data_IF_810601189761
#
_entry.id   IF_810601189761
#
_cell.length_a   1.000
_cell.length_b   1.000
_cell.length_c   1.000
_cell.angle_alpha   90.00
_cell.angle_beta   90.00
_cell.angle_gamma   90.00
#
_symmetry.space_group_name_H-M   'P 1'
#
loop_
_entity.id
_entity.type
_entity.pdbx_description
1 polymer ?
#
# COMPACT_ATOMS: atom_id res chain seq x y z
N UNK A 1 -11.64 43.12 -22.28
CA UNK A 1 -10.35 42.65 -23.28
C UNK A 1 -9.28 42.72 -22.60
N UNK A 2 -8.47 42.97 -21.37
CA UNK A 2 -7.02 42.35 -20.51
C UNK A 2 -7.38 41.12 -20.03
N UNK A 3 -8.47 40.32 -19.71
CA UNK A 3 -8.77 39.43 -19.36
C UNK A 3 -8.47 37.78 -20.17
N UNK A 4 -9.17 38.16 -21.72
CA UNK A 4 -8.83 37.39 -22.68
C UNK A 4 -7.40 36.78 -22.89
N UNK A 5 -6.77 37.92 -22.69
CA UNK A 5 -4.97 37.70 -23.04
C UNK A 5 -4.27 36.49 -22.41
N UNK A 6 -4.51 36.67 -20.85
CA UNK A 6 -4.00 35.69 -19.77
C UNK A 6 -4.48 34.33 -20.44
N UNK A 7 -5.29 34.20 -20.67
CA UNK A 7 -5.73 32.80 -20.79
C UNK A 7 -5.17 32.04 -21.70
N UNK A 8 -4.72 33.11 -22.78
CA UNK A 8 -3.73 32.62 -23.71
C UNK A 8 -3.11 32.21 -23.55
N UNK A 9 -1.82 33.09 -22.64
CA UNK A 9 -0.48 32.80 -22.31
C UNK A 9 -0.40 31.40 -21.14
N UNK A 10 -1.56 31.51 -20.66
CA UNK A 10 -1.50 30.37 -19.33
C UNK A 10 -1.71 28.96 -20.50
N UNK A 11 -2.36 29.11 -21.42
CA UNK A 11 -2.48 27.73 -22.78
C UNK A 11 -1.24 27.47 -23.06
N UNK A 12 -0.57 28.36 -23.54
CA UNK A 12 0.79 28.47 -24.28
C UNK A 12 1.73 27.76 -23.50
N UNK A 13 1.72 27.55 -22.42
CA UNK A 13 2.48 27.87 -21.25
C UNK A 13 2.13 26.00 -20.87
N UNK A 14 0.82 25.73 -20.55
CA UNK A 14 0.61 24.34 -20.56
C UNK A 14 0.87 23.41 -21.80
N UNK A 15 0.77 23.76 -23.18
CA UNK A 15 1.00 23.44 -24.10
C UNK A 15 3.04 23.20 -24.32
N UNK A 16 3.62 24.04 -24.18
CA UNK A 16 5.06 23.87 -23.68
C UNK A 16 5.53 22.56 -22.60
N UNK A 17 5.18 22.74 -21.42
CA UNK A 17 5.17 21.99 -20.36
C UNK A 17 4.31 20.33 -20.98
N UNK A 18 3.60 20.25 -21.64
CA UNK A 18 2.70 19.28 -22.40
C UNK A 18 4.10 18.11 -23.34
N UNK A 19 4.48 19.28 -24.06
CA UNK A 19 5.58 18.73 -25.14
C UNK A 19 7.00 18.09 -24.19
N UNK A 20 7.35 19.33 -23.25
CA UNK A 20 8.55 18.53 -22.50
C UNK A 20 7.98 17.11 -21.81
N UNK A 21 6.82 17.05 -21.07
CA UNK A 21 6.62 15.71 -20.96
C UNK A 21 6.91 14.59 -21.74
N UNK A 22 5.79 15.00 -22.87
CA UNK A 22 6.08 13.94 -23.63
C UNK A 22 7.36 13.26 -24.33
N UNK A 23 8.18 14.60 -24.85
CA UNK A 23 9.92 14.32 -25.03
C UNK A 23 10.73 13.46 -23.52
N UNK A 24 10.12 13.99 -22.44
CA UNK A 24 10.82 13.41 -21.37
C UNK A 24 10.55 11.35 -21.26
N UNK A 25 9.12 11.50 -21.60
CA UNK A 25 8.59 9.47 -21.08
C UNK A 25 9.14 9.30 -22.78
N UNK A 26 9.08 9.93 -24.01
CA UNK A 26 10.10 8.99 -24.99
C UNK A 26 11.11 8.93 -24.63
N UNK A 27 12.06 9.56 -24.31
CA UNK A 27 13.35 8.97 -23.52
C UNK A 27 13.62 8.09 -22.42
N UNK A 28 12.81 8.11 -21.97
CA UNK A 28 12.79 6.99 -20.72
C UNK A 28 12.38 5.88 -21.06
N UNK A 29 11.38 5.67 -22.05
CA UNK A 29 10.67 4.46 -22.70
C UNK A 29 12.26 3.76 -23.74
N UNK A 30 12.53 4.83 -24.28
CA UNK A 30 13.90 4.12 -25.13
C UNK A 30 15.21 3.94 -24.59
N UNK A 31 15.53 4.00 -23.23
CA UNK A 31 16.01 3.58 -22.07
C UNK A 31 15.47 2.63 -21.70
N UNK A 32 14.54 2.24 -20.92
CA UNK A 32 14.15 1.21 -20.58
C UNK A 32 14.34 -0.39 -21.85
N UNK A 33 13.56 0.28 -23.13
CA UNK A 33 13.98 -0.71 -24.20
C UNK A 33 15.73 -0.90 -24.36
N UNK A 34 16.45 0.10 -24.33
CA UNK A 34 18.12 -0.76 -24.14
C UNK A 34 18.56 -1.35 -23.06
N UNK A 35 17.67 -1.49 -22.26
CA UNK A 35 18.40 -2.27 -21.00
C UNK A 35 17.28 -3.66 -21.40
N UNK A 36 16.30 -3.88 -21.80
CA UNK A 36 15.50 -4.98 -22.11
C UNK A 36 16.71 -5.73 -23.18
N UNK A 37 17.08 -4.94 -24.43
CA UNK A 37 18.00 -5.96 -24.96
C UNK A 37 19.38 -5.93 -24.46
N UNK A 38 20.11 -5.24 -23.57
CA UNK A 38 21.22 -5.37 -22.83
C UNK A 38 20.91 -7.34 -21.96
N UNK A 39 19.87 -6.71 -21.09
CA UNK A 39 19.65 -7.93 -20.51
C UNK A 39 19.38 -9.29 -21.03
N UNK A 40 18.59 -9.52 -22.27
CA UNK A 40 18.28 -10.49 -22.93
C UNK A 40 19.51 -11.46 -23.87
N UNK A 41 20.44 -10.28 -24.05
CA UNK A 41 21.89 -10.30 -24.43
C UNK A 41 23.00 -10.97 -23.29
N UNK A 42 22.84 -10.70 -22.36
CA UNK A 42 23.13 -11.56 -21.10
C UNK A 42 22.96 -12.45 -20.42
N UNK A 43 21.72 -12.88 -20.86
CA UNK A 43 21.08 -14.13 -20.55
C UNK A 43 21.16 -15.29 -21.64
N UNK A 44 21.77 -14.70 -22.87
CA UNK A 44 21.76 -15.49 -24.37
C UNK A 44 23.56 -15.99 -23.56
N UNK A 45 24.08 -15.14 -23.88
CA UNK A 45 25.83 -15.55 -23.33
C UNK A 45 25.87 -16.71 -22.07
N UNK A 46 25.00 -16.40 -21.19
CA UNK A 46 25.45 -17.78 -19.88
C UNK A 46 24.53 -19.28 -20.43
N UNK A 47 23.60 -18.15 -21.53
CA UNK A 47 22.71 -20.46 -21.85
C UNK A 47 23.90 -20.74 -23.16
N UNK A 48 24.58 -20.24 -23.66
CA UNK A 48 25.53 -20.99 -24.76
C UNK A 48 26.86 -21.59 -24.15
N UNK A 49 27.28 -21.69 -22.58
CA UNK A 49 28.25 -22.46 -22.22
C UNK A 49 27.69 -24.02 -22.31
N UNK A 50 28.43 -24.88 -23.51
CA UNK A 50 28.45 -25.67 -23.89
C UNK A 50 28.92 -26.35 -22.23
N UNK A 51 28.18 -27.48 -21.41
CA UNK A 51 28.55 -28.48 -20.55
C UNK A 51 29.63 -29.46 -21.45
N UNK A 52 30.59 -28.89 -20.86
CA UNK A 52 31.59 -29.48 -21.16
C UNK A 52 31.94 -30.90 -19.89
N UNK A 53 31.72 -31.80 -19.88
CA UNK A 53 31.61 -33.35 -19.13
C UNK A 53 32.36 -32.62 -17.90
N UNK A 54 31.68 -33.37 -16.62
CA UNK A 54 32.15 -32.99 -15.49
C UNK A 54 33.60 -33.73 -15.68
N UNK A 55 35.10 -33.18 -15.08
CA UNK A 55 35.95 -34.41 -15.26
C UNK A 55 36.26 -35.08 -14.11
N UNK A 56 36.29 -36.31 -14.63
CA UNK A 56 36.16 -37.57 -14.18
C UNK A 56 37.04 -37.74 -12.82
N UNK A 57 36.26 -38.05 -11.19
CA UNK A 57 36.70 -37.88 -10.17
C UNK A 57 38.05 -39.21 -10.46
N UNK A 58 38.99 -38.45 -9.67
CA UNK A 58 40.02 -39.96 -9.25
C UNK A 58 39.78 -40.62 -7.95
N UNK A 59 39.29 -41.81 -8.20
CA UNK A 59 39.04 -42.62 -6.90
C UNK A 59 40.06 -42.70 -6.32
N UNK A 60 39.80 -42.21 -5.08
CA UNK A 60 41.00 -41.92 -3.93
C UNK A 60 40.84 -43.00 -2.91
N UNK A 61 41.31 -43.83 -2.88
CA UNK A 61 41.60 -44.84 -1.91
C UNK A 61 41.47 -44.37 -0.45
N UNK A 62 40.86 -44.63 0.72
CA UNK A 62 40.31 -44.08 1.85
C UNK A 62 41.53 -45.31 2.55
N UNK A 63 42.40 -44.48 2.92
CA UNK A 63 43.23 -44.88 4.22
C UNK A 63 43.12 -44.35 5.63
N UNK A 64 42.35 -45.32 6.64
CA UNK A 64 41.66 -45.45 7.95
C UNK A 64 43.24 -44.78 8.52
N UNK A 65 42.85 -44.19 9.13
CA UNK A 65 43.71 -43.26 10.84
C UNK A 65 42.85 -42.81 11.39
N UNK A 66 43.22 -43.27 13.09
CA UNK A 66 41.95 -42.15 14.15
C UNK A 66 42.72 -41.33 14.99
N UNK A 67 42.08 -40.18 15.11
CA UNK A 67 42.01 -39.46 15.83
C UNK A 67 43.19 -38.51 16.26
N UNK A 68 43.03 -36.95 16.76
CA UNK A 68 42.15 -36.50 17.93
C UNK A 68 41.37 -35.41 18.20
N UNK A 69 40.44 -35.28 19.28
CA UNK A 69 39.88 -33.90 19.14
C UNK A 69 40.68 -32.85 19.28
N UNK A 70 40.42 -31.45 18.97
CA UNK A 70 40.76 -30.18 19.68
C UNK A 70 39.71 -29.58 19.40
N UNK A 71 38.96 -28.37 20.45
CA UNK A 71 38.22 -27.54 20.59
C UNK A 71 38.45 -26.60 19.62
N UNK A 72 38.30 -25.92 19.01
CA UNK A 72 38.41 -24.12 18.24
C UNK A 72 37.12 -23.33 18.90
N UNK A 73 37.31 -22.70 19.86
CA UNK A 73 36.72 -21.27 20.04
C UNK A 73 36.39 -20.36 18.65
N UNK A 74 35.45 -19.72 18.95
CA UNK A 74 34.82 -18.36 18.40
C UNK A 74 35.22 -16.88 18.28
N UNK A 75 36.31 -17.06 17.18
CA UNK A 75 36.37 -15.34 17.54
C UNK A 75 36.88 -15.35 16.04
N UNK A 76 37.09 -14.08 15.30
CA UNK A 76 37.44 -13.42 14.50
C UNK A 76 36.83 -13.96 13.34
N UNK A 77 35.94 -12.58 13.15
CA UNK A 77 35.22 -12.22 11.31
C UNK A 77 34.40 -11.12 11.62
N UNK A 78 35.31 -9.76 11.94
CA UNK A 78 34.58 -7.88 11.64
C UNK A 78 36.04 -8.23 11.10
N UNK A 79 35.46 -7.03 9.82
CA UNK A 79 36.34 -6.23 9.15
C UNK A 79 36.51 -6.38 7.52
N UNK A 80 35.65 -5.80 7.56
CA UNK A 80 35.88 -5.04 6.11
C UNK A 80 34.73 -4.74 5.14
N UNK A 81 33.94 -3.18 5.41
CA UNK A 81 33.41 -2.73 3.59
C UNK A 81 33.31 -1.37 4.43
N UNK A 82 34.15 -0.39 4.74
CA UNK A 82 33.95 1.06 4.38
C UNK A 82 35.12 1.56 3.37
N UNK A 83 34.58 2.57 3.05
CA UNK A 83 35.57 3.91 1.89
C UNK A 83 35.24 3.09 -0.08
N UNK A 84 34.19 3.95 -0.37
CA UNK A 84 34.09 4.70 -1.19
C UNK A 84 32.36 5.23 -1.45
N UNK A 85 31.93 6.03 -1.53
CA UNK A 85 32.74 7.19 -2.44
C UNK A 85 31.13 8.55 -2.06
N UNK A 86 31.74 9.34 -2.33
CA UNK A 86 30.37 11.13 -1.48
C UNK A 86 30.77 11.65 -2.81
N UNK A 87 29.81 12.48 -2.23
CA UNK A 87 29.17 13.63 -3.18
C UNK A 87 28.13 13.65 -4.34
N UNK A 88 26.70 14.06 -3.46
CA UNK A 88 26.40 15.24 -4.63
C UNK A 88 25.36 16.10 -3.78
N UNK A 89 25.16 17.59 -3.70
CA UNK A 89 24.98 18.60 -2.94
C UNK A 89 23.28 18.30 -3.11
N UNK A 90 22.84 19.27 -2.27
CA UNK A 90 21.74 19.75 -2.23
C UNK A 90 20.79 20.56 -2.76
N UNK A 91 19.50 20.21 -3.67
CA UNK A 91 18.66 21.16 -3.73
C UNK A 91 17.33 21.29 -2.98
N UNK A 92 17.18 22.31 -2.14
CA UNK A 92 15.39 22.51 -1.73
C UNK A 92 14.92 23.30 -2.63
N UNK A 93 13.37 22.78 -3.34
CA UNK A 93 12.67 23.24 -4.04
C UNK A 93 11.14 22.67 -2.89
N UNK A 94 10.25 23.60 -2.98
CA UNK A 94 9.24 23.73 -1.88
C UNK A 94 8.05 23.04 -2.38
N UNK A 95 7.38 23.00 -1.12
CA UNK A 95 5.54 22.46 -1.00
C UNK A 95 4.90 24.09 -1.08
N UNK A 96 4.45 24.12 -2.15
CA UNK A 96 3.04 24.45 -2.67
C UNK A 96 1.92 24.17 -3.09
N UNK A 97 1.03 24.06 -1.98
CA UNK A 97 -0.33 23.82 -1.99
C UNK A 97 -0.84 24.91 -2.65
N UNK A 98 -2.16 24.44 -3.62
CA UNK A 98 -3.36 25.94 -3.95
C UNK A 98 -4.68 24.93 -4.45
N UNK A 99 -5.62 25.60 -3.04
CA UNK A 99 -6.84 25.17 -2.84
C UNK A 99 -7.53 26.39 -4.02
N UNK A 100 -8.35 25.27 -5.01
CA UNK A 100 -9.50 26.29 -5.91
C UNK A 100 -10.34 25.89 -5.40
N UNK A 101 -11.41 26.91 -4.83
CA UNK A 101 -12.63 26.96 -4.43
C UNK A 101 -13.48 26.97 -5.69
N UNK A 102 -14.31 26.19 -6.27
CA UNK A 102 -15.41 26.41 -6.93
C UNK A 102 -16.65 26.05 -6.00
N UNK A 103 -17.14 27.35 -6.28
CA UNK A 103 -18.92 27.74 -5.37
C UNK A 103 -19.68 26.86 -6.38
N UNK A 104 -20.83 26.48 -5.90
CA UNK A 104 -22.49 26.97 -5.84
C UNK A 104 -23.06 27.27 -7.21
N UNK A 105 -23.35 26.31 -8.39
CA UNK A 105 -25.11 27.38 -8.67
C UNK A 105 -25.54 25.25 -9.22
N UNK A 106 -26.59 25.13 -8.91
CA UNK A 106 -27.76 25.77 -8.30
C UNK A 106 -28.86 24.92 -8.21
N UNK A 107 -30.06 25.93 -7.78
CA UNK A 107 -31.44 25.36 -7.28
C UNK A 107 -32.68 24.23 -8.25
N UNK A 108 -32.93 22.81 -7.66
CA UNK A 108 -33.98 22.48 -8.66
C UNK A 108 -34.84 22.11 -7.85
N UNK A 109 -36.33 22.63 -7.63
CA UNK A 109 -37.19 22.33 -6.81
C UNK A 109 -37.70 20.57 -6.99
N UNK A 110 -38.24 20.17 -6.05
CA UNK A 110 -38.78 18.75 -6.35
C UNK A 110 -40.38 18.43 -6.50
N UNK A 111 -40.68 18.58 -7.27
CA UNK A 111 -42.48 18.10 -7.54
C UNK A 111 -43.11 16.89 -7.09
N UNK A 112 -44.04 16.78 -6.94
CA UNK A 112 -45.20 15.89 -6.04
C UNK A 112 -44.91 14.41 -6.57
N UNK A 113 -44.78 13.03 -6.09
CA UNK A 113 -45.35 12.02 -6.26
C UNK A 113 -46.61 12.31 -5.95
N UNK A 114 -47.53 11.41 -6.93
CA UNK A 114 -49.08 10.65 -6.99
C UNK A 114 -48.69 9.21 -7.42
N UNK A 115 -49.28 8.39 -6.15
CA UNK A 115 -49.33 7.06 -6.39
C UNK A 115 -50.45 6.63 -7.35
N UNK A 116 -50.20 5.42 -7.73
CA UNK A 116 -51.12 4.56 -8.61
C UNK A 116 -50.19 3.42 -9.18
N UNK A 117 -51.08 1.86 -8.79
CA UNK A 117 -51.01 0.93 -8.81
C UNK A 117 -51.04 -0.05 -9.80
N UNK A 118 -50.35 -0.71 -10.47
CA UNK A 118 -50.22 -1.92 -11.26
C UNK A 118 -51.66 -2.45 -12.50
N UNK A 119 -51.48 -3.78 -12.98
CA UNK A 119 -50.20 -4.43 -13.80
C UNK A 119 -50.34 -4.78 -15.57
N UNK A 120 -50.26 -5.29 -16.14
CA UNK A 120 -49.02 -5.84 -17.02
C UNK A 120 -49.07 -6.43 -18.33
N UNK A 121 -48.11 -5.68 -19.20
CA UNK A 121 -48.19 -6.57 -20.25
C UNK A 121 -46.78 -6.86 -20.69
N UNK A 122 -46.65 -8.00 -21.51
CA UNK A 122 -45.43 -8.92 -22.62
C UNK A 122 -44.89 -7.91 -23.71
N UNK A 123 -44.07 -7.96 -23.44
CA UNK A 123 -42.66 -7.43 -24.94
C UNK A 123 -41.75 -8.02 -25.46
N UNK A 124 -41.51 -9.03 -25.74
CA UNK A 124 -40.13 -8.67 -26.00
C UNK A 124 -39.47 -8.04 -26.85
N UNK A 125 -38.49 -7.29 -26.46
CA UNK A 125 -37.53 -6.74 -27.14
C UNK A 125 -35.88 -6.60 -26.92
N UNK A 126 -35.39 -7.42 -27.61
CA UNK A 126 -34.01 -7.83 -27.83
C UNK A 126 -33.54 -6.08 -28.01
N UNK A 127 -32.60 -5.58 -27.71
CA UNK A 127 -32.02 -4.68 -27.45
C UNK A 127 -30.58 -4.81 -27.17
N UNK A 128 -29.59 -4.89 -28.07
CA UNK A 128 -28.16 -5.07 -27.79
C UNK A 128 -27.74 -3.11 -27.84
N UNK A 129 -27.62 -3.27 -26.80
CA UNK A 129 -26.83 -1.80 -26.04
C UNK A 129 -25.24 -2.06 -26.05
N UNK A 130 -24.59 -2.14 -26.92
CA UNK A 130 -23.26 -1.79 -26.72
C UNK A 130 -22.85 -0.40 -26.31
N UNK A 131 -23.02 -1.14 -24.88
CA UNK A 131 -22.26 -0.22 -23.63
C UNK A 131 -21.20 -0.07 -23.79
N UNK A 132 -20.73 1.25 -24.19
CA UNK A 132 -19.41 1.83 -24.17
C UNK A 132 -18.97 1.84 -22.80
N UNK A 133 -18.01 1.06 -22.98
CA UNK A 133 -17.42 1.00 -21.17
C UNK A 133 -16.76 2.06 -20.59
N UNK A 134 -16.96 2.98 -20.30
CA UNK A 134 -16.45 4.17 -19.57
C UNK A 134 -15.20 3.36 -18.76
N UNK A 135 -13.87 4.04 -19.17
CA UNK A 135 -12.79 3.24 -18.57
C UNK A 135 -12.25 4.26 -17.48
N UNK A 136 -13.01 3.65 -16.52
CA UNK A 136 -12.52 4.57 -14.97
C UNK A 136 -11.09 3.85 -15.08
N UNK A 137 -10.06 4.48 -14.96
CA UNK A 137 -9.54 4.48 -14.48
C UNK A 137 -9.00 3.86 -12.39
N UNK A 138 -8.93 2.77 -12.54
CA UNK A 138 -9.03 2.46 -11.32
C UNK A 138 -7.70 2.44 -10.41
N UNK A 139 -7.13 3.47 -9.31
CA UNK A 139 -5.83 3.51 -9.45
C UNK A 139 -6.06 2.91 -7.77
N UNK A 140 -5.04 1.78 -7.47
CA UNK A 140 -5.26 0.94 -5.91
C UNK A 140 -3.87 2.02 -5.27
N UNK A 141 -4.41 2.50 -4.21
CA UNK A 141 -3.40 3.27 -3.67
C UNK A 141 -3.01 1.89 -2.56
N UNK A 142 -1.49 1.90 -2.65
CA UNK A 142 -0.87 1.12 -1.55
C UNK A 142 0.67 1.90 -1.30
N UNK A 143 -0.19 2.39 0.24
CA UNK A 143 1.50 3.00 1.21
C UNK A 143 2.70 1.71 0.81
N UNK A 144 3.91 2.29 0.05
CA UNK A 144 5.05 1.75 -0.17
C UNK A 144 4.83 0.94 -1.63
N UNK A 145 3.71 1.24 -2.30
CA UNK A 145 4.20 0.80 -4.08
C UNK A 145 3.25 1.76 -4.71
N UNK A 146 3.99 2.01 -6.14
CA UNK A 146 2.33 2.31 -6.88
C UNK A 146 2.39 0.98 -7.78
N UNK A 147 0.84 0.50 -7.51
CA UNK A 147 -0.13 -0.36 -8.42
C UNK A 147 -0.37 0.39 -9.80
N UNK A 148 -0.06 0.04 -11.02
CA UNK A 148 -0.82 0.82 -12.35
C UNK A 148 -1.65 -0.41 -12.84
N UNK A 149 -2.54 -0.16 -12.78
CA UNK A 149 -3.35 -1.20 -13.97
C UNK A 149 -3.11 -0.66 -15.68
N UNK A 150 -1.78 -1.56 -15.72
CA UNK A 150 -1.69 -1.23 -17.40
C UNK A 150 -2.63 -2.17 -18.23
N UNK A 151 -3.06 -1.49 -19.15
CA UNK A 151 -3.96 -2.61 -20.30
C UNK A 151 -5.16 -1.17 -20.61
N UNK A 152 -5.96 -1.48 -21.65
CA UNK A 152 -7.00 -1.06 -21.66
C UNK A 152 -8.21 -2.59 -22.32
N UNK A 153 -9.09 -2.01 -22.01
CA UNK A 153 -10.38 -3.02 -22.47
C UNK A 153 -10.52 -4.55 -21.25
N UNK A 154 -10.79 -5.58 -21.60
CA UNK A 154 -11.27 -6.62 -20.12
C UNK A 154 -9.58 -7.32 -20.25
N UNK A 155 -8.46 -7.08 -20.76
CA UNK A 155 -6.73 -7.46 -20.49
C UNK A 155 -6.33 -6.71 -19.87
N UNK A 156 -7.20 -6.13 -18.50
CA UNK A 156 -6.22 -4.97 -17.40
C UNK A 156 -4.87 -6.48 -16.76
N UNK A 157 -3.49 -6.04 -16.56
CA UNK A 157 -2.59 -6.56 -16.26
C UNK A 157 -2.32 -5.74 -14.94
N UNK A 158 -2.23 -6.02 -13.96
CA UNK A 158 -1.42 -5.43 -12.62
C UNK A 158 -0.30 -5.91 -12.35
N UNK A 159 0.97 -4.65 -12.99
CA UNK A 159 2.37 -4.94 -12.39
C UNK A 159 2.53 -4.30 -10.80
N UNK A 160 3.02 -4.76 -10.01
CA UNK A 160 3.70 -4.40 -8.63
C UNK A 160 5.45 -3.80 -9.19
N UNK A 161 4.71 -2.56 -9.25
CA UNK A 161 5.92 -1.64 -9.55
C UNK A 161 7.34 -1.29 -7.74
N UNK A 162 6.73 -1.92 -7.06
CA UNK A 162 7.96 -2.11 -6.24
C UNK A 162 7.68 -2.80 -4.84
N UNK A 163 8.63 -3.84 -4.37
CA UNK A 163 8.31 -4.52 -3.28
C UNK A 163 8.23 -4.34 -2.15
N UNK A 164 8.03 -3.23 -1.00
CA UNK A 164 8.06 -2.39 -0.29
C UNK A 164 8.24 -3.26 0.83
N UNK A 165 8.79 -4.12 1.31
CA UNK A 165 8.71 -5.59 2.35
C UNK A 165 8.71 -4.26 3.69
N UNK A 166 7.68 -3.80 3.83
CA UNK A 166 7.85 -3.33 5.21
C UNK A 166 8.52 -4.20 6.56
N UNK A 167 9.66 -3.51 7.45
CA UNK A 167 10.96 -4.20 8.28
C UNK A 167 9.09 -5.12 9.14
N UNK A 168 9.19 -6.32 9.78
CA UNK A 168 8.55 -6.93 10.61
C UNK A 168 9.05 -7.01 11.58
N UNK A 169 8.01 -5.64 12.62
CA UNK A 169 8.42 -5.46 13.88
C UNK A 169 8.56 -6.61 14.71
N UNK A 170 9.23 -7.28 15.67
CA UNK A 170 9.30 -8.23 16.32
C UNK A 170 8.62 -8.14 18.07
N UNK A 171 7.63 -8.72 18.13
CA UNK A 171 7.04 -8.75 19.51
C UNK A 171 7.73 -8.54 20.31
N UNK A 172 7.73 -6.82 21.44
CA UNK A 172 8.77 -7.13 22.51
C UNK A 172 8.15 -7.78 23.22
N UNK A 173 9.22 -8.50 24.18
CA UNK A 173 9.27 -9.00 24.96
C UNK A 173 8.21 -8.41 26.44
N UNK A 174 6.86 -8.57 26.56
CA UNK A 174 5.87 -7.69 27.46
C UNK A 174 6.04 -7.51 28.61
N UNK A 175 6.72 -7.29 29.66
CA UNK A 175 6.21 -7.34 31.27
C UNK A 175 4.83 -6.60 31.61
N UNK A 176 4.12 -7.30 31.80
CA UNK A 176 2.60 -6.63 31.88
C UNK A 176 2.73 -5.60 33.06
N UNK A 177 3.25 -4.61 33.75
CA UNK A 177 2.39 -4.03 35.31
C UNK A 177 1.30 -3.38 35.10
N UNK A 178 0.73 -3.63 36.27
CA UNK A 178 -0.81 -3.47 36.24
C UNK A 178 -1.41 -2.11 35.86
N UNK A 179 -0.58 -1.39 35.51
CA UNK A 179 -1.19 0.20 35.61
C UNK A 179 -0.46 0.61 33.99
N UNK A 180 0.30 -0.14 33.04
CA UNK A 180 0.72 0.37 32.48
C UNK A 180 -0.07 0.00 31.04
N UNK A 181 -1.36 1.06 30.63
CA UNK A 181 -1.90 1.31 29.61
C UNK A 181 -1.45 1.97 28.58
N UNK A 182 -1.53 1.75 27.81
CA UNK A 182 -1.95 2.96 26.13
C UNK A 182 -2.47 2.49 25.50
N UNK A 183 -3.96 3.99 24.78
CA UNK A 183 -4.22 4.15 24.05
C UNK A 183 -3.59 4.72 22.77
N UNK A 184 -3.87 3.90 21.52
CA UNK A 184 -4.16 4.30 20.08
C UNK A 184 -4.67 4.56 19.58
N UNK A 185 -5.03 6.01 19.00
CA UNK A 185 -5.92 6.47 18.19
C UNK A 185 -5.40 6.24 16.34
N UNK A 186 -5.89 5.67 15.44
CA UNK A 186 -5.52 5.12 14.60
C UNK A 186 -6.30 6.33 13.83
N UNK A 187 -7.77 6.41 14.06
CA UNK A 187 -8.18 7.12 13.06
C UNK A 187 -9.10 8.06 13.83
N UNK A 188 -8.85 9.30 14.30
CA UNK A 188 -10.16 9.61 15.42
C UNK A 188 -10.41 11.68 14.79
N UNK A 189 -10.93 12.32 14.65
CA UNK A 189 -11.63 13.54 14.31
C UNK A 189 -10.35 14.50 13.85
N UNK A 190 -10.92 15.06 13.04
CA UNK A 190 -10.10 15.87 12.04
C UNK A 190 -8.53 14.86 11.43
N UNK A 191 -8.90 13.85 10.80
CA UNK A 191 -7.79 12.71 10.54
C UNK A 191 -6.76 12.05 11.80
N UNK A 192 -6.76 12.67 13.10
CA UNK A 192 -5.72 12.91 13.86
C UNK A 192 -5.62 11.34 14.08
N UNK A 193 -4.62 11.03 14.26
CA UNK A 193 -3.61 9.76 14.69
C UNK A 193 -3.42 10.10 15.77
N UNK A 194 -3.28 9.33 17.20
CA UNK A 194 -2.60 9.96 18.68
C UNK A 194 -2.76 8.77 18.99
N UNK A 195 -1.71 8.46 20.22
CA UNK A 195 -0.78 8.08 20.92
C UNK A 195 -0.92 8.34 22.40
N UNK A 196 -2.08 8.21 23.37
CA UNK A 196 -1.55 8.35 24.58
C UNK A 196 -2.01 7.93 25.89
N UNK A 197 -1.53 8.00 27.40
CA UNK A 197 -1.99 7.16 28.23
C UNK A 197 -3.59 7.71 28.89
N UNK A 198 -3.62 8.43 28.92
CA UNK A 198 -5.52 8.84 29.12
C UNK A 198 -6.03 8.53 28.32
N UNK A 199 -7.25 8.13 29.20
CA UNK A 199 -8.80 7.85 28.21
C UNK A 199 -9.08 9.32 27.73
N UNK A 200 -9.90 9.90 29.03
CA UNK A 200 -10.14 11.55 28.93
C UNK A 200 -8.65 12.13 29.60
N UNK A 201 -8.52 13.47 28.43
CA UNK A 201 -7.26 14.36 28.88
C UNK A 201 -7.22 14.78 30.18
N UNK A 202 -6.73 15.07 30.83
CA UNK A 202 -6.50 16.28 31.64
C UNK A 202 -5.75 17.31 31.51
N UNK A 203 -6.00 18.65 31.81
CA UNK A 203 -5.54 20.04 31.64
C UNK A 203 -5.86 20.19 30.73
N UNK A 204 -6.19 20.25 29.80
CA UNK A 204 -6.54 20.65 28.38
C UNK A 204 -5.50 19.90 27.27
N UNK A 205 -5.35 18.81 27.72
CA UNK A 205 -4.68 17.70 26.53
C UNK A 205 -5.93 17.17 26.02
N UNK A 206 -5.81 16.33 24.61
CA UNK A 206 -6.29 15.32 24.25
C UNK A 206 -5.75 14.12 24.55
N UNK A 207 -7.45 13.75 25.39
CA UNK A 207 -7.24 12.23 25.55
C UNK A 207 -7.65 11.11 24.48
N UNK A 208 -8.22 9.75 24.80
CA UNK A 208 -8.37 9.14 23.44
C UNK A 208 -10.04 9.19 23.00
N UNK A 209 -10.64 9.29 24.40
CA UNK A 209 -12.11 10.04 24.39
C UNK A 209 -11.76 11.39 23.69
N UNK A 210 -11.48 12.49 23.55
CA UNK A 210 -11.87 13.64 22.97
C UNK A 210 -11.34 13.50 21.64
N UNK A 211 -10.46 12.78 21.17
CA UNK A 211 -10.37 12.35 20.19
C UNK A 211 -11.08 11.18 18.65
N UNK A 212 -11.65 10.68 19.87
CA UNK A 212 -13.13 9.67 18.93
C UNK A 212 -14.39 10.25 19.49
N UNK A 213 -14.82 10.92 20.48
CA UNK A 213 -15.92 10.81 20.64
C UNK A 213 -17.05 11.32 19.93
N UNK A 214 -18.20 10.54 19.77
CA UNK A 214 -19.64 11.03 18.83
C UNK A 214 -18.76 10.60 17.26
N UNK A 215 -17.82 10.09 16.88
CA UNK A 215 -17.47 9.21 15.69
C UNK A 215 -17.36 7.95 15.35
N UNK A 216 -18.59 7.93 14.54
CA UNK A 216 -19.53 6.49 14.49
C UNK A 216 -18.35 5.32 13.94
N UNK A 217 -17.43 5.97 13.43
CA UNK A 217 -16.34 4.92 12.86
C UNK A 217 -15.08 5.22 13.41
N UNK A 218 -14.66 5.96 14.42
CA UNK A 218 -13.46 6.14 15.02
C UNK A 218 -12.50 4.52 15.16
N UNK A 219 -11.35 4.54 15.12
CA UNK A 219 -10.86 3.51 15.27
C UNK A 219 -9.74 3.84 16.20
N UNK A 220 -9.88 2.98 17.30
CA UNK A 220 -8.48 3.26 18.40
C UNK A 220 -8.80 1.69 19.23
N UNK A 221 -7.51 1.34 19.66
CA UNK A 221 -7.15 0.27 20.92
C UNK A 221 -6.70 1.18 22.00
N UNK A 222 -6.99 -0.44 23.02
CA UNK A 222 -6.42 0.06 24.58
C UNK A 222 -5.95 -0.99 24.57
N UNK A 223 -4.21 -0.93 24.96
CA UNK A 223 -3.16 -1.80 24.69
C UNK A 223 -2.58 -1.88 26.34
N UNK A 224 -2.62 -3.15 26.86
CA UNK A 224 -2.24 -3.30 27.75
C UNK A 224 -0.12 -3.98 27.97
N UNK A 225 -0.07 -2.86 28.56
CA UNK A 225 1.50 -2.43 28.11
C UNK A 225 1.81 -1.34 26.83
N UNK A 226 2.61 -0.44 27.38
CA UNK A 226 2.88 1.12 26.57
C UNK A 226 3.99 0.55 25.87
N UNK A 227 5.17 -0.44 25.62
CA UNK A 227 5.81 -1.00 24.32
C UNK A 227 5.22 -1.85 23.44
N UNK A 228 4.21 -2.29 23.67
CA UNK A 228 3.01 -3.27 22.83
C UNK A 228 2.39 -2.06 21.91
N UNK A 229 2.00 -0.99 22.29
CA UNK A 229 0.77 -0.12 21.84
C UNK A 229 1.51 0.95 21.02
N UNK A 230 2.85 1.41 21.45
CA UNK A 230 3.65 1.44 20.80
C UNK A 230 4.62 1.21 19.32
N UNK A 231 4.77 0.01 19.75
CA UNK A 231 5.28 -1.13 18.14
C UNK A 231 4.69 -0.92 17.35
N UNK A 232 3.21 -1.68 17.87
CA UNK A 232 2.04 -1.45 16.69
C UNK A 232 1.51 -0.13 16.01
N UNK A 233 1.51 1.29 17.04
CA UNK A 233 1.87 1.82 16.48
C UNK A 233 2.45 2.83 15.40
N UNK A 234 4.09 2.13 15.35
CA UNK A 234 4.94 2.33 14.42
C UNK A 234 4.74 1.47 13.39
N UNK A 235 4.78 0.20 13.95
CA UNK A 235 4.66 -0.69 12.40
C UNK A 235 3.43 0.14 11.93
N UNK A 236 2.51 0.55 12.43
CA UNK A 236 1.12 0.92 11.47
C UNK A 236 1.19 2.25 10.58
N UNK A 237 2.35 2.94 11.34
CA UNK A 237 3.08 4.06 10.52
C UNK A 237 3.84 3.80 9.46
N UNK A 238 5.30 2.73 9.75
CA UNK A 238 5.52 2.47 8.78
C UNK A 238 5.64 1.28 7.45
N UNK A 239 4.12 1.02 7.69
CA UNK A 239 3.84 0.03 7.00
C UNK A 239 2.65 1.39 6.25
N UNK A 240 2.73 2.43 6.42
CA UNK A 240 1.23 3.43 5.75
C UNK A 240 -0.27 3.17 6.23
N UNK A 241 -0.09 2.25 6.82
CA UNK A 241 -1.68 1.77 7.38
C UNK A 241 -2.27 3.53 7.87
N UNK A 242 -2.04 3.93 8.76
CA UNK A 242 -2.17 5.22 8.90
C UNK A 242 -2.25 6.35 7.85
N UNK A 243 -1.48 6.77 7.06
CA UNK A 243 -1.56 7.54 5.50
C UNK A 243 -2.84 7.05 4.97
N UNK A 244 -3.12 6.13 4.75
CA UNK A 244 -4.12 5.11 4.08
C UNK A 244 -5.56 5.40 4.63
N UNK A 245 -5.43 5.63 6.20
CA UNK A 245 -6.64 5.90 6.88
C UNK A 245 -7.20 7.57 6.79
N UNK A 246 -5.89 8.28 6.35
CA UNK A 246 -6.53 9.65 6.79
C UNK A 246 -7.00 10.57 5.33
N UNK A 247 -6.76 9.96 4.72
CA UNK A 247 -7.95 10.38 3.03
C UNK A 247 -9.17 9.33 2.91
N UNK A 248 -10.24 10.00 3.34
CA UNK A 248 -11.47 9.05 3.18
C UNK A 248 -12.11 9.50 2.19
N UNK A 249 -12.74 8.59 1.45
CA UNK A 249 -13.33 8.62 0.06
C UNK A 249 -14.50 7.58 0.57
N UNK A 250 -15.48 7.99 -0.45
CA UNK A 250 -16.94 7.16 -0.19
C UNK A 250 -16.76 6.15 -0.98
N UNK A 251 -17.74 4.65 -0.16
CA UNK A 251 -17.57 3.41 -0.98
C UNK A 251 -15.70 2.91 -1.29
N UNK A 252 -15.20 3.15 -0.53
CA UNK A 252 -14.11 2.94 -0.43
C UNK A 252 -13.75 0.87 0.21
N UNK A 253 -12.93 0.24 -0.52
CA UNK A 253 -12.96 -1.03 0.27
C UNK A 253 -11.11 -1.54 0.63
N UNK A 254 -11.05 -1.97 1.39
CA UNK A 254 -8.98 -2.07 1.41
C UNK A 254 -9.45 -3.99 1.64
N UNK A 255 -8.57 -4.15 0.36
CA UNK A 255 -8.03 -5.54 0.23
C UNK A 255 -6.72 -6.05 0.88
N UNK A 256 -6.88 -6.50 1.85
CA UNK A 256 -5.78 -6.97 2.80
C UNK A 256 -5.11 -7.89 2.09
N UNK A 257 -3.94 -8.10 1.94
CA UNK A 257 -3.36 -8.85 1.06
C UNK A 257 -2.11 -9.52 1.62
N UNK A 258 -1.91 -9.02 2.57
CA UNK A 258 -0.90 -9.49 4.07
C UNK A 258 -0.89 -8.91 4.96
N UNK A 259 -1.44 -9.66 6.13
CA UNK A 259 -1.80 -9.39 7.42
C UNK A 259 -2.43 -10.36 7.94
N UNK A 260 -3.11 -10.12 9.57
CA UNK A 260 -3.28 -11.47 10.27
C UNK A 260 -4.85 -12.62 9.54
N UNK A 261 -5.91 -11.36 9.35
CA UNK A 261 -6.39 -12.05 8.05
C UNK A 261 -6.75 -11.05 6.71
N UNK A 262 -6.36 -11.66 5.66
CA UNK A 262 -6.64 -11.26 4.13
C UNK A 262 -8.02 -11.40 4.21
N UNK A 263 -8.39 -10.03 3.32
CA UNK A 263 -9.74 -10.12 3.09
C UNK A 263 -9.85 -9.10 2.45
N UNK A 264 -11.74 -8.55 1.83
CA UNK A 264 -11.83 -7.14 1.68
C UNK A 264 -13.06 -7.13 2.83
N UNK A 265 -11.88 -5.63 3.18
CA UNK A 265 -12.79 -5.08 4.63
C UNK A 265 -13.20 -3.33 4.19
N UNK A 266 -13.95 -2.95 4.89
CA UNK A 266 -14.17 -1.57 4.80
C UNK A 266 -13.17 -0.77 6.05
N UNK A 267 -13.04 0.62 6.00
CA UNK A 267 -12.31 1.59 6.64
C UNK A 267 -12.27 0.94 8.19
N UNK A 268 -13.28 1.01 9.22
CA UNK A 268 -13.31 0.82 10.52
C UNK A 268 -13.18 -0.47 10.55
N UNK A 269 -13.29 -1.22 9.60
CA UNK A 269 -12.48 -3.34 9.88
C UNK A 269 -11.64 -3.47 9.33
N UNK A 270 -10.74 -2.71 8.59
CA UNK A 270 -9.50 -3.12 8.23
C UNK A 270 -8.67 -3.63 8.82
N UNK A 271 -8.30 -2.37 10.13
CA UNK A 271 -7.49 -2.51 11.41
C UNK A 271 -7.66 -3.74 11.88
N UNK A 272 -8.93 -3.18 12.63
CA UNK A 272 -9.40 -4.41 13.80
C UNK A 272 -9.76 -5.77 13.48
N UNK A 273 -10.33 -6.01 12.00
CA UNK A 273 -10.36 -7.28 11.98
C UNK A 273 -9.25 -7.98 10.80
N UNK A 274 -8.86 -7.22 9.99
CA UNK A 274 -8.13 -7.53 9.14
C UNK A 274 -6.81 -7.74 9.43
N UNK A 275 -6.19 -6.66 9.86
CA UNK A 275 -4.64 -6.40 9.80
C UNK A 275 -4.95 -6.30 11.55
N UNK A 276 -5.96 -7.10 12.11
CA UNK A 276 -5.37 -7.05 13.58
C UNK A 276 -4.95 -6.27 14.71
N UNK A 277 -4.57 -4.80 14.83
CA UNK A 277 -3.58 -4.01 14.89
C UNK A 277 -2.54 -4.01 14.66
N UNK A 278 -1.76 -5.07 13.61
CA UNK A 278 -0.79 -5.35 12.79
C UNK A 278 -0.54 -3.81 11.74
N UNK A 279 1.13 -3.80 11.14
CA UNK A 279 0.89 -3.34 9.95
C UNK A 279 0.93 -4.13 9.19
N UNK A 280 0.73 -3.83 7.72
CA UNK A 280 0.51 -4.83 6.65
C UNK A 280 0.57 -4.11 5.41
N UNK A 281 -0.03 -5.17 4.92
CA UNK A 281 0.24 -4.40 2.81
C UNK A 281 -1.38 -4.72 2.78
N UNK A 282 -1.72 -4.30 2.22
CA UNK A 282 -3.38 -3.85 1.49
C UNK A 282 -3.06 -3.09 0.27
N UNK A 283 -4.79 -3.74 -0.53
CA UNK A 283 -5.00 -2.37 -2.18
C UNK A 283 -6.06 -1.28 -1.48
N UNK A 284 -5.83 -0.28 -1.61
CA UNK A 284 -6.91 0.67 -1.32
C UNK A 284 -7.75 0.80 -2.45
N UNK A 285 -9.45 -0.14 -2.65
CA UNK A 285 -9.82 0.31 -4.04
C UNK A 285 -10.90 1.25 -3.79
N UNK A 286 -11.69 2.35 -4.49
CA UNK A 286 -12.61 2.99 -4.62
C UNK A 286 -13.91 1.87 -5.85
N UNK A 287 -15.09 2.14 -5.12
CA UNK A 287 -16.20 1.43 -6.01
C UNK A 287 -16.85 0.02 -5.18
N UNK A 288 -17.27 -0.91 -6.28
CA UNK A 288 -18.31 -1.52 -5.55
C UNK A 288 -17.31 -2.83 -4.75
N UNK A 289 -18.29 -3.10 -3.91
CA UNK A 289 -17.70 -4.53 -2.54
C UNK A 289 -17.39 -5.57 -3.20
N UNK A 290 -18.39 -5.82 -4.44
CA UNK A 290 -18.23 -6.99 -5.29
C UNK A 290 -16.72 -7.16 -6.24
N UNK A 291 -16.90 -5.99 -6.72
CA UNK A 291 -14.99 -5.78 -7.26
C UNK A 291 -14.32 -5.75 -6.54
N UNK A 292 -14.49 -5.12 -5.09
CA UNK A 292 -13.32 -5.64 -4.58
C UNK A 292 -12.82 -7.27 -3.96
N UNK A 293 -14.16 -7.47 -3.96
CA UNK A 293 -13.90 -9.32 -3.94
C UNK A 293 -13.96 -10.30 -4.59
N UNK A 294 -14.41 -9.65 -6.07
CA UNK A 294 -13.45 -10.22 -7.18
C UNK A 294 -11.70 -10.77 -7.38
N UNK A 295 -11.41 -9.30 -7.26
CA UNK A 295 -9.93 -9.00 -7.29
C UNK A 295 -9.48 -9.46 -5.99
N UNK A 296 -9.56 -9.47 -5.10
CA UNK A 296 -9.30 -10.04 -3.90
C UNK A 296 -9.55 -12.10 -4.22
N UNK A 297 -10.16 -12.33 -4.44
CA UNK A 297 -10.33 -13.64 -5.03
C UNK A 297 -9.16 -13.88 -6.29
N UNK A 298 -9.07 -13.31 -7.27
CA UNK A 298 -7.86 -13.08 -7.98
C UNK A 298 -6.37 -13.13 -7.49
N UNK A 299 -6.28 -12.40 -6.90
CA UNK A 299 -4.76 -12.32 -5.62
C UNK A 299 -4.71 -13.16 -4.77
N UNK A 300 -5.90 -14.03 -4.42
CA UNK A 300 -5.66 -15.35 -3.84
C UNK A 300 -5.50 -16.70 -4.51
N UNK A 301 -6.27 -16.46 -6.13
CA UNK A 301 -5.99 -18.11 -6.77
C UNK A 301 -4.54 -17.67 -7.46
N UNK A 302 -3.98 -16.30 -7.55
CA UNK A 302 -2.33 -16.21 -7.68
C UNK A 302 -1.24 -16.52 -6.75
N UNK A 303 -1.95 -17.03 -5.00
CA UNK A 303 -0.74 -16.78 -4.25
C UNK A 303 -0.09 -15.58 -3.92
N UNK A 304 -0.43 -14.21 -4.39
CA UNK A 304 -0.55 -13.15 -3.37
C UNK A 304 -0.71 -12.92 -2.05
N UNK A 305 -2.15 -13.54 -1.51
CA UNK A 305 -2.62 -13.26 -0.58
C UNK A 305 -1.73 -14.26 0.64
N UNK A 306 -0.78 -13.29 1.75
CA UNK A 306 -0.13 -13.84 2.57
C UNK A 306 -0.72 -13.71 4.04
N UNK A 307 -1.29 -14.83 4.52
CA UNK A 307 -1.60 -14.65 6.13
C UNK A 307 -0.33 -14.47 7.13
N UNK A 308 -0.78 -13.61 8.04
CA UNK A 308 0.45 -13.42 9.13
C UNK A 308 0.48 -15.00 9.84
N UNK A 309 2.22 -14.97 10.05
CA UNK A 309 2.74 -16.38 10.93
C UNK A 309 2.22 -16.32 11.91
N UNK A 310 1.43 -17.00 12.88
CA UNK A 310 1.06 -17.35 14.30
C UNK A 310 2.35 -16.80 15.28
N UNK A 311 3.88 -17.15 14.91
CA UNK A 311 4.49 -16.92 15.56
C UNK A 311 4.87 -15.51 15.84
N UNK A 312 4.38 -14.73 14.70
CA UNK A 312 4.53 -12.98 14.11
C UNK A 312 3.05 -12.31 14.99
N UNK A 313 2.45 -13.64 15.36
CA UNK A 313 1.23 -12.03 15.99
C UNK A 313 1.29 -11.92 16.86
N UNK A 314 0.83 -10.62 17.79
CA UNK A 314 0.36 -9.81 18.67
C UNK A 314 -0.15 -10.55 19.50
N UNK A 315 0.54 -11.03 20.75
CA UNK A 315 -0.55 -11.43 22.00
C UNK A 315 -1.39 -10.45 22.67
N UNK A 316 -2.35 -9.76 21.65
CA UNK A 316 -3.50 -8.92 22.32
C UNK A 316 -4.41 -9.59 23.15
N UNK A 317 -4.33 -9.48 24.55
CA UNK A 317 -5.80 -10.09 25.20
C UNK A 317 -7.05 -9.40 25.16
#
# INVERSE_FOLDING_TARGET
MALFNKDSEDLLAINAELEDAEGAYASATERFEAQLSLTQENLSKLLVTPTSSPPSTPSRKSTRNPAPNVALTASDYISKATAEKAAVDVLTTPQRSSVIDTASASAFKPAKRQTGLIPPTSGNRTSNSSSTASSQNCFAYIPGGIYQAVGTGQNRTFRLIDGFRAPVIQPPNISTSDGDRLYVVYWGHDNMDLVTREWQGQAGATGAKEATDGLTNALYRRFLGTALGEATYEECRTTGVLAALKNKMDNEHFLVIKGENPGVYVRRTVVSKGLKWHGGEFVRLIGNANKAQALFNLLERLRFVVPLPAHLRWKIA
#
